data_IF_047753561345
#
_entry.id   IF_047753561345
#
_cell.length_a   1.000
_cell.length_b   1.000
_cell.length_c   1.000
_cell.angle_alpha   90.00
_cell.angle_beta   90.00
_cell.angle_gamma   90.00
#
_symmetry.space_group_name_H-M   'P 1'
#
loop_
_entity.id
_entity.type
_entity.pdbx_description
1 polymer ?
#
# COMPACT_ATOMS: atom_id res chain seq x y z
N UNK A 1 2.12 19.94 -24.38
CA UNK A 1 2.00 20.37 -22.61
C UNK A 1 3.38 19.97 -22.24
N UNK A 2 4.02 20.71 -21.83
CA UNK A 2 5.13 20.18 -20.83
C UNK A 2 5.02 20.10 -19.35
N UNK A 3 5.15 18.63 -18.72
CA UNK A 3 5.12 18.45 -17.59
C UNK A 3 5.83 19.07 -16.64
N UNK A 4 4.96 20.25 -15.23
CA UNK A 4 5.72 20.91 -14.78
C UNK A 4 7.06 20.29 -13.98
N UNK A 5 8.15 20.96 -13.76
CA UNK A 5 9.68 20.53 -13.93
C UNK A 5 9.46 20.65 -11.78
N UNK A 6 9.90 19.29 -11.19
CA UNK A 6 10.44 18.87 -9.75
C UNK A 6 11.72 19.55 -9.34
N UNK A 7 11.87 20.65 -8.74
CA UNK A 7 12.96 21.24 -8.17
C UNK A 7 13.31 20.53 -6.95
N UNK A 8 14.56 19.64 -6.44
CA UNK A 8 14.77 19.26 -4.89
C UNK A 8 16.15 19.66 -4.99
N UNK A 9 16.61 20.31 -4.09
CA UNK A 9 18.06 20.78 -4.07
C UNK A 9 18.83 21.48 -4.90
N UNK A 10 18.33 22.39 -5.59
CA UNK A 10 18.72 22.85 -6.78
C UNK A 10 18.75 22.01 -8.08
N UNK A 11 18.32 20.67 -7.96
CA UNK A 11 18.55 19.42 -8.86
C UNK A 11 16.83 19.15 -9.49
N UNK A 12 16.90 19.09 -10.68
CA UNK A 12 15.51 18.37 -11.22
C UNK A 12 15.54 17.53 -10.86
N UNK A 13 14.14 16.61 -10.43
CA UNK A 13 13.72 15.59 -10.41
C UNK A 13 13.21 14.73 -11.44
N UNK A 14 13.76 13.79 -12.08
CA UNK A 14 13.24 13.49 -13.08
C UNK A 14 11.89 12.36 -12.60
N UNK A 15 11.07 12.85 -13.73
CA UNK A 15 9.85 12.18 -13.50
C UNK A 15 9.81 10.62 -14.08
N UNK A 16 10.08 9.59 -12.84
CA UNK A 16 9.98 8.16 -13.57
C UNK A 16 8.87 7.68 -13.30
N UNK A 17 7.85 8.31 -14.06
CA UNK A 17 6.30 7.68 -14.57
C UNK A 17 6.29 6.26 -15.20
N UNK A 18 5.56 5.46 -14.78
CA UNK A 18 5.40 3.97 -15.04
C UNK A 18 4.39 4.41 -16.39
N UNK A 19 4.31 3.15 -17.29
CA UNK A 19 3.64 3.20 -18.43
C UNK A 19 2.50 3.43 -18.27
N UNK A 20 2.08 3.09 -17.10
CA UNK A 20 0.49 2.69 -16.74
C UNK A 20 0.42 3.31 -15.74
N UNK A 21 -0.54 4.42 -15.45
CA UNK A 21 -0.92 4.48 -13.88
C UNK A 21 -2.48 3.97 -13.76
N UNK A 22 -2.34 3.25 -12.45
CA UNK A 22 -3.45 2.40 -12.28
C UNK A 22 -3.56 2.85 -11.01
N UNK A 23 -4.80 2.23 -10.51
CA UNK A 23 -5.83 2.97 -9.58
C UNK A 23 -6.24 2.04 -8.51
N UNK A 24 -6.06 1.76 -7.10
CA UNK A 24 -6.99 1.16 -6.42
C UNK A 24 -7.91 1.42 -5.67
N UNK A 25 -9.00 0.96 -5.68
CA UNK A 25 -10.07 0.96 -4.78
C UNK A 25 -9.95 0.57 -3.46
N UNK A 26 -10.35 1.80 -2.56
CA UNK A 26 -10.50 1.06 -0.89
C UNK A 26 -11.66 1.32 -0.29
N UNK A 27 -12.63 2.00 -1.22
CA UNK A 27 -14.18 1.87 -0.37
C UNK A 27 -14.28 0.42 0.34
N UNK A 28 -14.20 -0.35 -0.11
CA UNK A 28 -14.91 -1.63 1.24
C UNK A 28 -13.65 -2.10 2.10
N UNK A 29 -12.17 -0.93 2.30
CA UNK A 29 -11.13 -1.15 3.69
C UNK A 29 -11.30 0.13 4.16
N UNK A 30 -11.02 1.49 3.86
CA UNK A 30 -10.61 2.59 4.09
C UNK A 30 -11.99 3.31 4.21
N UNK A 31 -12.86 3.04 3.22
CA UNK A 31 -14.16 3.66 3.15
C UNK A 31 -15.10 3.49 4.21
N UNK A 32 -15.32 2.16 4.33
CA UNK A 32 -15.76 1.70 5.39
C UNK A 32 -15.73 1.79 7.28
N UNK A 33 -14.24 2.70 7.53
CA UNK A 33 -13.86 2.76 8.36
C UNK A 33 -14.70 4.04 8.92
N UNK A 34 -14.76 5.25 8.52
CA UNK A 34 -15.72 6.62 8.53
C UNK A 34 -17.07 6.41 8.29
N UNK A 35 -17.99 5.39 8.20
CA UNK A 35 -18.88 4.82 7.82
C UNK A 35 -19.73 3.84 8.40
N UNK A 36 -20.64 3.60 8.72
CA UNK A 36 -21.86 2.72 8.91
C UNK A 36 -20.77 1.55 7.71
N UNK A 37 -20.39 0.33 8.14
CA UNK A 37 -20.39 -0.72 7.30
C UNK A 37 -21.12 -1.37 6.32
N UNK A 38 -20.66 -1.48 5.34
CA UNK A 38 -22.05 -1.80 4.04
C UNK A 38 -22.21 -3.46 3.60
N UNK A 39 -23.48 -3.56 3.55
CA UNK A 39 -24.18 -5.05 3.74
C UNK A 39 -23.52 -5.69 2.51
N UNK A 40 -23.20 -6.89 2.31
CA UNK A 40 -22.38 -7.88 1.52
C UNK A 40 -23.15 -7.68 0.08
N UNK A 41 -24.40 -7.56 -0.25
CA UNK A 41 -25.65 -7.00 -1.19
C UNK A 41 -24.90 -5.50 -1.38
N UNK A 42 -24.64 -4.37 -1.17
CA UNK A 42 -24.30 -3.49 -1.46
C UNK A 42 -22.73 -3.34 -1.58
N UNK A 43 -21.67 -4.31 -1.15
CA UNK A 43 -20.31 -4.29 -1.27
C UNK A 43 -20.44 -4.69 -3.11
N UNK A 44 -21.24 -6.10 -3.30
CA UNK A 44 -21.26 -6.87 -4.72
C UNK A 44 -21.55 -5.62 -5.57
N UNK A 45 -22.60 -4.81 -5.54
CA UNK A 45 -23.29 -4.34 -6.58
C UNK A 45 -22.24 -2.85 -6.76
N UNK A 46 -21.74 -2.52 -5.73
CA UNK A 46 -20.24 -1.43 -5.92
C UNK A 46 -19.41 -2.18 -6.64
N UNK A 47 -18.49 -3.57 -6.38
CA UNK A 47 -17.70 -3.78 -7.14
C UNK A 47 -17.80 -4.23 -8.80
N UNK A 48 -19.59 -4.61 -8.69
CA UNK A 48 -19.82 -5.29 -9.90
C UNK A 48 -19.58 -4.01 -10.72
N UNK A 49 -20.05 -2.19 -10.73
CA UNK A 49 -20.18 -1.15 -10.79
C UNK A 49 -18.89 -0.85 -11.05
N UNK A 50 -17.55 -0.94 -10.39
CA UNK A 50 -16.38 -0.61 -10.64
C UNK A 50 -16.31 -1.36 -12.03
N UNK A 51 -16.25 -2.83 -11.84
CA UNK A 51 -15.87 -3.96 -12.68
C UNK A 51 -16.48 -3.28 -14.48
N UNK A 52 -17.79 -2.49 -14.33
CA UNK A 52 -18.17 -1.89 -15.21
C UNK A 52 -17.74 -0.56 -15.74
N UNK A 53 -17.44 0.02 -14.43
CA UNK A 53 -16.27 1.72 -15.27
C UNK A 53 -15.62 1.51 -15.63
N UNK A 54 -14.22 0.20 -15.45
CA UNK A 54 -13.33 -0.30 -15.82
C UNK A 54 -13.10 -0.67 -17.20
N UNK A 55 -14.44 -1.15 -17.60
CA UNK A 55 -14.57 -1.61 -18.54
C UNK A 55 -13.35 -2.66 -19.49
N UNK A 56 -12.88 -3.29 -18.78
CA UNK A 56 -12.04 -4.35 -18.88
C UNK A 56 -10.45 -3.87 -19.00
N UNK A 57 -10.24 -2.19 -19.07
CA UNK A 57 -8.90 -1.53 -19.13
C UNK A 57 -7.94 -1.85 -18.34
N UNK A 58 -8.29 -2.29 -16.78
CA UNK A 58 -7.21 -2.36 -16.29
C UNK A 58 -6.73 -1.30 -15.32
N UNK A 59 -7.76 0.04 -15.35
CA UNK A 59 -7.49 0.93 -14.60
C UNK A 59 -7.20 1.43 -13.16
N UNK A 60 -8.34 0.59 -13.11
CA UNK A 60 -9.00 0.18 -11.47
C UNK A 60 -8.42 -1.07 -11.32
N UNK A 61 -7.31 -1.25 -11.02
CA UNK A 61 -6.67 -2.17 -11.18
C UNK A 61 -6.90 -3.16 -10.23
N UNK A 62 -7.22 -2.45 -8.84
CA UNK A 62 -7.34 -3.30 -7.45
C UNK A 62 -8.49 -3.20 -6.63
N UNK A 63 -9.16 -3.60 -6.09
CA UNK A 63 -9.93 -3.55 -5.10
C UNK A 63 -9.56 -3.87 -3.90
N UNK A 64 -9.48 -3.42 -2.38
CA UNK A 64 -9.03 -4.03 -1.39
C UNK A 64 -10.35 -3.79 0.00
N UNK A 65 -9.71 -4.74 0.36
CA UNK A 65 -10.65 -5.57 1.47
C UNK A 65 -10.23 -6.44 2.98
N UNK A 66 -11.24 -6.19 3.62
CA UNK A 66 -10.67 -6.47 4.69
C UNK A 66 -11.22 -8.30 4.61
N UNK A 67 -10.48 -8.92 6.30
CA UNK A 67 -10.90 -10.12 5.91
C UNK A 67 -11.31 -10.84 7.19
N UNK A 68 -11.29 -9.95 8.27
CA UNK A 68 -11.89 -10.02 9.49
C UNK A 68 -12.84 -10.50 10.25
N UNK A 69 -13.97 -10.34 9.85
CA UNK A 69 -15.15 -10.56 10.34
C UNK A 69 -15.74 -12.13 9.42
N UNK A 70 -16.38 -12.69 9.66
CA UNK A 70 -16.82 -14.03 8.93
C UNK A 70 -17.85 -13.27 7.51
N UNK A 71 -18.58 -12.30 7.70
CA UNK A 71 -19.34 -11.23 6.61
C UNK A 71 -18.38 -10.83 5.40
N UNK A 72 -17.00 -10.08 5.83
CA UNK A 72 -15.69 -10.00 5.10
C UNK A 72 -15.26 -10.54 4.28
N UNK A 73 -14.94 -12.46 4.84
CA UNK A 73 -14.75 -13.12 4.08
C UNK A 73 -15.99 -13.84 2.99
N UNK A 74 -16.97 -13.98 3.65
CA UNK A 74 -17.62 -14.42 2.72
C UNK A 74 -18.41 -13.23 1.55
N UNK A 75 -18.37 -11.62 1.73
CA UNK A 75 -18.34 -10.71 1.05
C UNK A 75 -17.15 -10.96 -0.50
N UNK A 76 -15.43 -11.53 0.00
CA UNK A 76 -14.56 -11.95 -0.78
C UNK A 76 -14.80 -12.96 -1.60
N UNK A 77 -15.24 -13.73 -0.95
CA UNK A 77 -15.62 -15.17 -1.90
C UNK A 77 -16.43 -14.71 -2.98
N UNK A 78 -17.74 -14.37 -2.55
CA UNK A 78 -18.62 -14.16 -3.36
C UNK A 78 -18.30 -12.85 -4.67
N UNK A 79 -16.96 -12.04 -4.48
CA UNK A 79 -16.62 -11.41 -5.01
C UNK A 79 -15.75 -11.75 -6.07
N UNK A 80 -14.95 -13.09 -5.39
CA UNK A 80 -14.20 -14.02 -6.33
C UNK A 80 -15.26 -14.83 -7.43
N UNK A 81 -16.18 -15.33 -7.12
CA UNK A 81 -17.07 -16.18 -7.42
C UNK A 81 -17.74 -15.31 -9.03
N UNK A 82 -17.40 -14.05 -8.86
CA UNK A 82 -17.89 -13.31 -10.09
C UNK A 82 -16.81 -13.28 -11.52
N UNK A 83 -15.86 -14.09 -11.11
CA UNK A 83 -14.42 -14.16 -12.42
C UNK A 83 -14.16 -13.08 -12.94
N UNK A 84 -14.08 -11.76 -12.44
CA UNK A 84 -13.70 -10.25 -12.86
C UNK A 84 -12.36 -10.24 -13.14
N UNK A 85 -11.40 -10.09 -14.29
CA UNK A 85 -10.42 -10.00 -14.16
C UNK A 85 -9.58 -8.65 -13.55
N UNK A 86 -10.66 -7.49 -13.78
CA UNK A 86 -10.45 -6.04 -13.03
C UNK A 86 -11.67 -5.90 -12.73
N UNK A 87 -11.86 -5.13 -11.12
CA UNK A 87 -10.36 -4.89 -10.21
C UNK A 87 -10.34 -6.08 -9.84
N UNK A 88 -9.02 -6.79 -9.58
CA UNK A 88 -8.29 -8.10 -8.99
C UNK A 88 -8.65 -7.64 -7.67
N UNK A 89 -9.16 -8.64 -6.90
CA UNK A 89 -9.36 -9.03 -5.50
C UNK A 89 -7.94 -8.93 -4.82
N UNK A 90 -7.94 -7.48 -3.62
CA UNK A 90 -6.81 -7.73 -2.20
C UNK A 90 -7.06 -7.75 -1.66
N UNK A 91 -6.25 -8.33 -0.23
CA UNK A 91 -6.70 -7.93 1.31
C UNK A 91 -5.77 -6.80 1.55
N UNK A 92 -6.17 -6.34 2.74
CA UNK A 92 -5.70 -5.71 4.00
C UNK A 92 -5.42 -6.34 5.30
N UNK A 93 -3.83 -6.37 5.61
CA UNK A 93 -4.02 -7.26 7.41
C UNK A 93 -2.99 -5.77 7.63
N UNK A 94 -2.98 -6.16 9.06
CA UNK A 94 -1.56 -5.70 10.05
C UNK A 94 -0.74 -6.55 9.32
N UNK A 95 0.28 -6.01 9.49
CA UNK A 95 1.93 -7.05 9.24
C UNK A 95 2.23 -8.19 10.51
N UNK A 96 0.96 -9.04 10.59
CA UNK A 96 0.99 -10.11 11.82
C UNK A 96 0.75 -11.23 11.30
N UNK A 97 1.21 -12.43 11.89
CA UNK A 97 1.36 -13.60 11.37
C UNK A 97 0.18 -14.22 11.39
N UNK A 98 -0.69 -13.98 12.43
CA UNK A 98 -2.11 -14.56 12.64
C UNK A 98 -3.17 -13.95 11.48
N UNK A 99 -2.60 -12.59 11.35
CA UNK A 99 -3.60 -12.43 9.83
C UNK A 99 -3.20 -12.99 8.88
N UNK A 100 -2.55 -13.20 8.64
CA UNK A 100 -1.94 -13.31 7.57
C UNK A 100 -1.94 -14.83 6.96
N UNK A 101 -2.49 -15.78 8.31
CA UNK A 101 -3.01 -17.02 7.96
C UNK A 101 -4.85 -17.01 6.92
N UNK A 102 -5.40 -15.57 7.44
CA UNK A 102 -6.52 -15.30 6.76
C UNK A 102 -6.34 -14.72 5.09
N UNK A 103 -5.38 -14.03 5.10
CA UNK A 103 -5.03 -14.04 3.21
C UNK A 103 -4.89 -15.53 2.60
N UNK A 104 -4.11 -16.44 3.44
CA UNK A 104 -3.92 -18.15 2.91
C UNK A 104 -5.29 -18.82 2.48
N UNK A 105 -6.03 -18.43 3.77
CA UNK A 105 -7.46 -19.19 3.61
C UNK A 105 -8.12 -18.84 2.77
N UNK A 106 -7.94 -17.60 2.14
CA UNK A 106 -8.62 -16.46 0.95
C UNK A 106 -8.38 -16.79 -0.12
N UNK A 107 -7.01 -17.84 -0.19
CA UNK A 107 -6.38 -17.51 -1.70
C UNK A 107 -6.20 -16.64 -2.53
N UNK A 108 -6.16 -15.56 -1.59
CA UNK A 108 -5.55 -14.14 -2.16
C UNK A 108 -4.17 -14.23 -2.77
N UNK A 109 -3.75 -13.57 -3.88
CA UNK A 109 -2.60 -13.55 -4.31
C UNK A 109 -1.54 -12.50 -3.81
N UNK A 110 -2.17 -11.40 -3.26
CA UNK A 110 -1.40 -10.06 -3.11
C UNK A 110 -2.38 -9.37 -2.08
N UNK A 111 -1.63 -8.66 -0.97
CA UNK A 111 -2.27 -8.44 0.01
C UNK A 111 -1.37 -7.43 0.57
N UNK A 112 -2.44 -6.01 1.17
CA UNK A 112 -1.64 -4.69 1.89
C UNK A 112 -1.09 -5.29 3.44
N UNK A 113 -0.01 -4.98 3.49
CA UNK A 113 0.56 -5.33 4.98
C UNK A 113 0.83 -3.73 5.67
N UNK A 114 0.13 -3.56 6.91
CA UNK A 114 0.22 -2.46 7.52
C UNK A 114 1.41 -2.66 8.51
N UNK A 115 2.77 -1.46 8.16
CA UNK A 115 3.73 -1.68 8.32
C UNK A 115 3.80 -0.33 8.83
N UNK A 116 3.90 0.20 10.10
CA UNK A 116 4.18 1.65 10.71
C UNK A 116 5.56 1.94 11.01
N UNK A 117 5.48 3.40 10.37
CA UNK A 117 7.08 3.36 9.80
C UNK A 117 7.31 4.91 10.84
N UNK A 118 6.55 5.63 11.60
CA UNK A 118 6.85 6.89 12.08
C UNK A 118 7.24 6.06 13.97
N UNK A 119 7.62 6.86 14.30
CA UNK A 119 8.23 6.46 16.13
C UNK A 119 7.21 6.72 16.75
N UNK A 120 6.23 7.79 16.57
CA UNK A 120 4.83 7.91 16.95
C UNK A 120 3.94 6.57 17.20
N UNK A 121 3.49 5.81 16.09
CA UNK A 121 3.48 4.70 15.57
C UNK A 121 4.16 3.56 16.26
N UNK A 122 5.23 3.50 16.43
CA UNK A 122 6.19 2.46 16.73
C UNK A 122 5.85 2.18 18.38
N UNK A 123 6.34 3.42 18.95
CA UNK A 123 6.34 3.30 20.10
C UNK A 123 5.13 3.96 21.03
N UNK A 124 4.27 4.40 20.49
CA UNK A 124 2.81 4.43 21.61
C UNK A 124 1.63 3.98 21.15
N UNK A 125 2.12 3.58 19.92
CA UNK A 125 0.98 2.38 19.22
C UNK A 125 1.04 1.23 19.46
N UNK A 126 2.08 0.58 19.26
CA UNK A 126 2.70 -0.68 18.79
C UNK A 126 3.52 -1.16 20.15
N UNK A 127 3.85 -0.35 20.93
CA UNK A 127 4.85 -0.58 22.21
C UNK A 127 6.27 -1.33 21.93
N UNK A 128 6.86 -0.92 20.81
CA UNK A 128 7.52 -1.69 20.06
C UNK A 128 8.87 -0.84 20.13
N UNK A 129 9.91 -0.74 19.77
CA UNK A 129 11.34 -0.16 19.42
C UNK A 129 11.60 -0.58 17.64
N UNK A 130 11.93 0.43 17.72
CA UNK A 130 12.65 0.42 15.82
C UNK A 130 12.67 -1.09 15.39
N UNK A 131 13.97 -1.23 15.94
CA UNK A 131 14.63 -3.05 15.63
C UNK A 131 13.64 -4.14 15.85
N UNK A 132 12.42 -4.25 16.77
CA UNK A 132 11.37 -5.05 16.95
C UNK A 132 10.18 -5.20 16.10
N UNK A 133 10.36 -3.74 15.69
CA UNK A 133 9.23 -3.37 14.15
C UNK A 133 9.65 -3.90 13.40
N UNK A 134 10.73 -3.69 13.01
CA UNK A 134 11.85 -4.01 11.44
C UNK A 134 11.82 -5.27 11.63
N UNK A 135 12.14 -6.44 12.61
CA UNK A 135 11.80 -7.87 12.53
C UNK A 135 11.04 -8.45 12.42
N UNK A 136 9.85 -7.18 12.78
CA UNK A 136 8.48 -8.01 13.01
C UNK A 136 8.07 -7.90 11.82
N UNK A 137 8.20 -7.10 10.89
CA UNK A 137 7.96 -7.00 9.21
C UNK A 137 8.54 -7.43 8.16
N UNK A 138 9.44 -7.50 8.08
CA UNK A 138 10.45 -8.28 7.42
C UNK A 138 10.09 -10.13 7.60
N UNK A 139 9.65 -10.48 9.04
CA UNK A 139 9.23 -12.04 8.98
C UNK A 139 7.85 -12.38 8.38
N UNK A 140 6.91 -11.49 8.41
CA UNK A 140 5.74 -11.30 7.85
C UNK A 140 5.74 -11.45 6.66
N UNK A 141 6.60 -10.24 5.99
CA UNK A 141 7.06 -10.23 4.43
C UNK A 141 7.77 -11.34 4.02
N UNK A 142 8.51 -12.30 4.59
CA UNK A 142 8.79 -13.34 3.93
C UNK A 142 8.11 -14.17 4.20
N UNK A 143 7.70 -14.53 5.08
CA UNK A 143 6.17 -15.34 4.86
C UNK A 143 4.84 -15.68 3.79
N UNK A 144 4.59 -14.03 3.83
CA UNK A 144 4.15 -14.27 2.53
C UNK A 144 5.00 -14.30 0.84
N UNK A 145 6.18 -14.37 0.53
CA UNK A 145 7.14 -14.47 -0.26
C UNK A 145 7.11 -16.49 -0.04
N UNK A 146 7.60 -16.48 0.86
CA UNK A 146 7.39 -18.16 1.22
C UNK A 146 6.06 -18.80 0.44
N UNK A 147 4.98 -18.30 0.69
CA UNK A 147 3.61 -18.98 -0.16
C UNK A 147 3.31 -18.30 -1.01
N UNK A 148 4.17 -17.78 -2.01
CA UNK A 148 4.51 -17.14 -3.16
C UNK A 148 2.65 -16.15 -3.69
N UNK A 149 3.17 -15.32 -2.22
CA UNK A 149 1.78 -14.02 -2.06
C UNK A 149 2.84 -12.86 -2.18
N UNK A 150 2.25 -11.80 -3.21
CA UNK A 150 2.99 -11.05 -3.09
C UNK A 150 2.73 -9.97 -1.84
N UNK A 151 3.61 -9.23 -1.09
CA UNK A 151 3.22 -8.60 -0.75
C UNK A 151 3.51 -7.12 -0.73
N UNK A 152 2.04 -6.37 -0.44
CA UNK A 152 2.26 -4.63 -0.97
C UNK A 152 2.56 -4.39 1.01
N UNK A 153 3.87 -3.41 1.00
CA UNK A 153 4.05 -2.93 2.29
C UNK A 153 3.37 -1.71 2.33
N UNK A 154 2.64 -0.89 3.04
CA UNK A 154 1.73 0.34 3.40
C UNK A 154 3.06 0.82 4.48
N UNK A 155 3.28 1.77 4.06
CA UNK A 155 4.66 2.41 4.76
C UNK A 155 3.52 3.19 5.59
N UNK A 156 3.01 2.90 6.84
CA UNK A 156 2.19 4.14 7.31
C UNK A 156 2.79 5.25 8.05
N UNK A 157 1.75 6.09 8.05
CA UNK A 157 2.04 7.29 8.73
C UNK A 157 4.08 8.09 8.25
N UNK A 158 4.35 7.70 6.63
CA UNK A 158 5.49 7.82 6.38
C UNK A 158 5.83 9.26 6.17
N UNK A 159 4.63 10.38 6.38
CA UNK A 159 4.93 11.70 6.45
C UNK A 159 5.50 12.30 7.76
N UNK A 160 5.56 11.04 8.88
CA UNK A 160 6.28 11.55 9.83
C UNK A 160 7.49 10.80 10.84
N UNK A 161 7.51 9.75 9.58
CA UNK A 161 8.71 8.82 9.63
C UNK A 161 10.30 9.53 9.27
N UNK A 162 11.02 8.72 10.28
CA UNK A 162 12.54 9.02 10.11
C UNK A 162 12.78 8.15 8.82
N UNK A 163 13.04 9.02 7.49
CA UNK A 163 12.78 8.10 6.39
C UNK A 163 14.36 7.68 5.73
N UNK A 164 15.26 8.23 6.26
CA UNK A 164 16.63 7.50 6.06
C UNK A 164 17.00 6.47 7.24
N UNK A 165 16.21 6.75 8.48
CA UNK A 165 16.81 5.84 9.76
C UNK A 165 15.92 4.66 9.98
N UNK A 166 15.02 4.86 9.34
CA UNK A 166 13.84 3.22 9.07
C UNK A 166 13.05 3.14 7.66
N UNK A 167 12.74 4.01 7.32
CA UNK A 167 11.99 3.68 5.85
C UNK A 167 13.11 3.27 4.90
N UNK A 168 14.11 3.58 4.68
CA UNK A 168 14.69 3.45 3.30
C UNK A 168 15.79 1.95 4.18
N UNK A 169 16.28 1.80 5.36
CA UNK A 169 16.41 0.08 5.64
C UNK A 169 15.49 -0.90 5.58
N UNK A 170 14.49 -0.62 5.53
CA UNK A 170 13.03 -1.39 6.21
C UNK A 170 12.68 -1.84 5.10
N UNK A 171 12.49 -0.88 3.91
CA UNK A 171 12.11 -1.09 2.11
C UNK A 171 13.47 -2.10 1.37
N UNK A 172 14.73 -1.62 1.95
CA UNK A 172 15.85 -2.17 0.85
C UNK A 172 15.80 -3.64 1.59
N UNK A 173 15.82 -3.72 3.22
CA UNK A 173 15.60 -5.36 3.34
C UNK A 173 14.43 -6.43 2.87
N UNK A 174 13.32 -5.75 3.42
CA UNK A 174 12.19 -6.52 1.98
C UNK A 174 12.06 -6.67 0.92
N UNK A 175 13.18 -5.52 -0.17
CA UNK A 175 12.84 -5.87 -1.68
C UNK A 175 14.07 -6.88 -1.77
N UNK A 176 15.33 -6.72 -1.17
CA UNK A 176 15.93 -8.15 -1.25
C UNK A 176 15.68 -8.85 -1.20
N UNK A 177 14.51 -9.23 0.15
CA UNK A 177 13.72 -10.56 0.20
C UNK A 177 12.87 -10.87 -1.09
N UNK A 178 12.09 -10.33 -1.71
CA UNK A 178 11.76 -10.38 -2.82
C UNK A 178 12.75 -10.13 -4.04
N UNK A 179 13.43 -9.98 -4.07
CA UNK A 179 14.42 -10.53 -5.50
C UNK A 179 15.08 -11.67 -5.18
N UNK A 180 15.11 -11.96 -4.07
CA UNK A 180 15.79 -13.75 -3.63
C UNK A 180 13.99 -14.88 -3.96
N UNK A 181 12.96 -14.21 -3.53
CA UNK A 181 12.02 -15.06 -4.10
C UNK A 181 11.39 -14.69 -5.65
N UNK A 182 12.48 -14.16 -6.24
CA UNK A 182 11.91 -13.72 -7.25
C UNK A 182 10.04 -13.38 -7.85
N UNK A 183 10.06 -12.64 -6.45
CA UNK A 183 8.68 -11.40 -6.47
C UNK A 183 8.52 -10.45 -6.25
N UNK A 184 8.05 -9.29 -7.29
CA UNK A 184 8.16 -7.57 -7.29
C UNK A 184 7.19 -7.75 -5.84
N UNK A 185 7.69 -7.33 -4.79
CA UNK A 185 7.28 -6.70 -3.91
C UNK A 185 6.66 -5.63 -4.19
N UNK A 186 5.40 -4.94 -3.75
CA UNK A 186 4.94 -3.36 -3.98
C UNK A 186 5.14 -2.40 -2.88
N UNK A 187 5.07 -1.12 -2.50
CA UNK A 187 5.17 -0.57 -1.93
C UNK A 187 3.91 0.72 -1.55
N UNK A 188 3.18 0.57 -0.72
CA UNK A 188 2.53 1.71 -0.49
C UNK A 188 2.97 2.79 0.22
N UNK A 189 3.69 4.38 -0.18
CA UNK A 189 3.67 5.03 0.87
C UNK A 189 2.26 5.99 1.43
N UNK A 190 2.49 5.69 2.59
CA UNK A 190 0.57 6.33 3.49
C UNK A 190 1.08 7.19 4.02
N UNK A 191 -0.05 8.76 3.55
CA UNK A 191 0.13 9.77 4.26
C UNK A 191 -1.15 9.45 5.44
N UNK A 192 -0.94 9.56 6.11
CA UNK A 192 -2.08 8.78 7.17
C UNK A 192 -2.48 9.99 7.83
N UNK A 193 -2.30 11.02 7.97
CA UNK A 193 -2.85 12.39 8.47
C UNK A 193 -3.22 13.57 7.56
N UNK A 194 -2.70 13.12 6.15
CA UNK A 194 -2.72 14.26 4.77
C UNK A 194 -1.59 15.22 5.22
N UNK A 195 -0.41 15.13 5.62
CA UNK A 195 0.35 15.81 5.78
C UNK A 195 1.41 16.38 4.68
N UNK A 196 1.08 15.62 3.84
CA UNK A 196 2.37 15.54 2.63
C UNK A 196 2.18 16.69 1.64
N UNK A 197 3.23 16.70 0.95
CA UNK A 197 2.81 18.48 0.51
C UNK A 197 3.92 18.03 -1.05
N UNK A 198 3.19 18.55 -2.02
CA UNK A 198 3.59 18.15 -3.66
C UNK A 198 4.50 19.02 -4.09
N UNK A 199 5.41 19.66 -2.81
CA UNK A 199 6.71 20.26 -3.46
C UNK A 199 7.47 19.50 -3.17
N UNK A 200 8.51 19.74 -4.10
CA UNK A 200 10.36 18.72 -4.00
C UNK A 200 10.88 19.76 -3.00
N UNK A 201 10.80 21.29 -3.23
CA UNK A 201 11.76 22.65 -1.82
C UNK A 201 11.43 21.90 -0.37
N UNK A 202 10.43 20.93 -0.31
CA UNK A 202 9.99 20.99 1.26
C UNK A 202 10.52 19.55 1.56
N UNK A 203 11.17 19.67 2.96
CA UNK A 203 12.37 18.74 3.72
C UNK A 203 11.78 17.74 3.87
N UNK A 204 12.09 16.42 3.39
CA UNK A 204 11.58 15.33 4.59
C UNK A 204 11.42 15.31 5.99
N UNK A 205 9.97 14.61 6.09
CA UNK A 205 9.65 13.28 5.90
C UNK A 205 8.11 13.91 5.23
N UNK A 206 7.97 15.49 4.59
CA UNK A 206 6.84 16.03 4.21
C UNK A 206 6.79 16.37 2.73
N UNK A 207 7.78 16.31 2.01
CA UNK A 207 7.69 16.32 0.43
C UNK A 207 7.40 15.12 -0.06
N UNK A 208 5.97 14.87 -1.11
CA UNK A 208 5.60 13.89 -1.88
C UNK A 208 6.83 13.47 -2.55
N UNK A 209 7.04 14.28 -3.64
CA UNK A 209 8.16 14.01 -4.73
C UNK A 209 9.28 13.42 -4.07
N UNK A 210 10.22 14.26 -2.71
CA UNK A 210 11.31 13.81 -1.97
C UNK A 210 11.09 12.13 -1.94
N UNK A 211 10.07 11.64 -1.10
CA UNK A 211 9.76 10.19 -0.84
C UNK A 211 9.68 9.21 -2.06
N UNK A 212 8.85 9.57 -2.72
CA UNK A 212 9.17 8.50 -3.93
C UNK A 212 10.17 8.48 -4.83
N UNK A 213 10.84 9.77 -5.18
CA UNK A 213 12.09 9.97 -5.62
C UNK A 213 12.90 8.65 -4.30
N UNK A 214 13.26 8.97 -3.56
CA UNK A 214 14.10 8.26 -2.84
C UNK A 214 13.90 7.04 -2.35
N UNK A 215 12.46 6.95 -2.22
CA UNK A 215 12.02 5.05 -2.76
C UNK A 215 12.57 4.56 -4.36
N UNK A 216 12.63 5.34 -5.38
CA UNK A 216 13.06 4.94 -6.30
C UNK A 216 14.50 4.40 -6.41
N UNK A 217 15.23 5.92 -6.34
CA UNK A 217 16.44 5.65 -6.60
C UNK A 217 17.35 4.99 -5.23
N UNK A 218 17.01 5.28 -3.98
CA UNK A 218 17.82 4.26 -2.77
C UNK A 218 16.93 3.22 -2.28
N UNK A 219 16.25 2.78 -2.81
CA UNK A 219 15.71 1.16 -2.48
C UNK A 219 15.69 0.66 -3.99
N UNK A 220 15.88 1.24 -5.26
CA UNK A 220 15.43 0.69 -6.35
C UNK A 220 14.09 -0.09 -6.25
N UNK A 221 13.21 0.79 -6.18
CA UNK A 221 11.57 0.31 -6.54
C UNK A 221 11.47 0.65 -7.80
N UNK A 222 11.21 -0.02 -8.21
CA UNK A 222 10.42 0.38 -10.11
C UNK A 222 9.04 1.23 -9.91
N UNK A 223 8.68 1.94 -10.34
CA UNK A 223 7.67 3.02 -10.39
C UNK A 223 6.55 2.26 -10.40
N UNK A 224 6.19 1.55 -11.20
CA UNK A 224 5.47 0.14 -10.91
C UNK A 224 4.90 -0.71 -10.03
N UNK A 225 5.44 -0.59 -9.44
CA UNK A 225 5.98 -0.96 -7.69
C UNK A 225 5.60 0.27 -6.47
N UNK A 226 5.22 0.99 -6.86
CA UNK A 226 5.08 2.47 -5.92
C UNK A 226 3.82 3.00 -6.16
N UNK A 227 2.97 2.93 -4.92
CA UNK A 227 1.93 3.63 -4.71
C UNK A 227 1.96 4.47 -3.63
N UNK A 228 0.98 5.37 -4.15
CA UNK A 228 1.09 6.71 -3.21
C UNK A 228 -0.63 6.69 -2.77
N UNK A 229 -0.55 6.46 -1.08
CA UNK A 229 -2.30 6.98 -0.48
C UNK A 229 -2.18 7.50 0.71
N UNK A 230 -2.98 8.97 0.39
CA UNK A 230 -2.94 10.02 0.61
C UNK A 230 -4.55 10.40 1.48
N UNK A 231 -4.23 11.17 2.54
CA UNK A 231 -5.89 11.82 2.92
C UNK A 231 -5.90 12.93 2.70
N UNK A 232 -7.16 13.29 2.21
CA UNK A 232 -6.96 14.92 2.11
C UNK A 232 -7.92 15.72 2.58
N UNK A 233 -7.84 15.45 4.45
CA UNK A 233 -8.06 16.20 5.55
C UNK A 233 -8.00 17.32 5.98
N UNK A 234 -6.26 17.97 4.88
CA UNK A 234 -6.29 19.43 5.12
C UNK A 234 -6.16 20.05 3.31
N UNK A 235 -6.72 19.45 2.34
CA UNK A 235 -6.58 19.97 1.13
C UNK A 235 -5.57 20.17 0.34
N UNK A 236 -4.16 19.27 0.66
CA UNK A 236 -3.03 19.35 0.68
C UNK A 236 -2.59 18.76 -1.11
#
# INVERSE_FOLDING_TARGET
EEIPKIVMNNKLIPLNLPEKIWITDTTFRDGQQSMSSFTVRQILKLYDYLHEIDNNMGIIRQSEFFLYSARDRETVRKCQERGYEFPEITSWIRADEKDFELVKKMEIKETGMLMSCSDYHIFKKLGLNRREAMEKYITVAKKALDAGITPRCHLEDITRADFYGFVVPLVKNINELGKEANIQVKFRACDTLGLGLPYGGVELPRSIPAIISGLHEECQVPSKALEWHGHNDYCN
#
